data_IF_609821478766
#
_entry.id   IF_609821478766
#
_cell.length_a   1.000
_cell.length_b   1.000
_cell.length_c   1.000
_cell.angle_alpha   90.00
_cell.angle_beta   90.00
_cell.angle_gamma   90.00
#
_symmetry.space_group_name_H-M   'P 1'
#
loop_
_entity.id
_entity.type
_entity.pdbx_description
1 polymer ?
#
# COMPACT_ATOMS: atom_id res chain seq x y z
N UNK A 1 46.93 -16.15 12.84
CA UNK A 1 46.49 -16.20 11.30
C UNK A 1 45.00 -16.23 11.68
N UNK A 2 44.85 -14.62 11.16
CA UNK A 2 43.93 -13.98 10.91
C UNK A 2 42.58 -14.41 11.06
N UNK A 3 41.77 -13.20 12.00
CA UNK A 3 40.59 -13.25 12.97
C UNK A 3 39.60 -13.16 11.64
N UNK A 4 38.51 -14.00 12.14
CA UNK A 4 36.83 -14.14 11.96
C UNK A 4 36.06 -12.81 11.57
N UNK A 5 36.74 -12.01 9.99
CA UNK A 5 35.65 -11.14 10.27
C UNK A 5 34.26 -11.14 9.85
N UNK A 6 33.34 -10.99 10.94
CA UNK A 6 31.77 -10.21 10.40
C UNK A 6 31.17 -10.15 8.77
N UNK A 7 30.13 -10.76 9.21
CA UNK A 7 29.31 -10.30 8.48
C UNK A 7 27.86 -9.59 9.15
N UNK A 8 27.91 -8.56 9.44
CA UNK A 8 27.00 -8.08 10.47
C UNK A 8 25.84 -7.51 9.02
N UNK A 9 24.96 -8.20 8.64
CA UNK A 9 24.21 -7.60 7.38
C UNK A 9 22.88 -6.80 8.44
N UNK A 10 23.51 -5.70 9.02
CA UNK A 10 22.20 -5.18 9.85
C UNK A 10 21.52 -4.21 8.85
N UNK A 11 20.51 -4.50 8.12
CA UNK A 11 19.37 -3.63 7.54
C UNK A 11 18.29 -3.31 8.62
N UNK A 12 18.97 -2.01 8.90
CA UNK A 12 17.19 -1.59 9.29
C UNK A 12 17.09 -0.12 9.43
N UNK A 13 16.60 0.25 8.52
CA UNK A 13 15.47 1.42 8.55
C UNK A 13 14.14 1.04 7.49
N UNK A 14 13.81 -0.02 7.54
CA UNK A 14 12.31 -0.23 7.01
C UNK A 14 11.42 -0.07 7.50
N UNK A 15 11.00 0.05 9.10
CA UNK A 15 9.64 0.37 9.79
C UNK A 15 9.43 2.54 9.54
N UNK A 16 10.72 2.80 9.76
CA UNK A 16 10.40 4.63 9.45
C UNK A 16 9.46 4.67 7.67
N UNK A 17 10.55 3.56 6.78
CA UNK A 17 9.70 4.07 5.64
C UNK A 17 8.24 3.36 5.21
N UNK A 18 8.25 1.91 5.86
CA UNK A 18 6.80 1.64 6.01
C UNK A 18 5.62 2.35 6.74
N UNK A 19 6.11 3.78 7.75
CA UNK A 19 4.96 4.33 8.67
C UNK A 19 4.83 5.34 7.42
N UNK A 20 6.01 6.02 7.15
CA UNK A 20 5.55 7.08 6.28
C UNK A 20 4.79 6.59 5.30
N UNK A 21 4.80 5.63 4.56
CA UNK A 21 4.08 4.85 3.25
C UNK A 21 2.43 4.74 3.84
N UNK A 22 2.30 4.13 4.97
CA UNK A 22 0.89 4.04 5.45
C UNK A 22 0.65 5.52 5.64
N UNK A 23 1.17 6.39 5.86
CA UNK A 23 0.34 7.77 6.46
C UNK A 23 0.09 8.28 4.83
N UNK A 24 1.46 8.45 4.22
CA UNK A 24 0.70 8.66 2.71
C UNK A 24 -0.37 7.83 1.94
N UNK A 25 -0.43 6.43 2.13
CA UNK A 25 -1.64 5.76 1.35
C UNK A 25 -3.49 5.99 2.43
N UNK A 26 -2.80 6.18 3.35
CA UNK A 26 -4.55 6.59 4.45
C UNK A 26 -4.54 8.03 3.81
N UNK A 27 -3.94 8.87 3.26
CA UNK A 27 -4.30 10.05 2.63
C UNK A 27 -4.87 9.68 1.17
N UNK A 28 -4.51 8.90 0.78
CA UNK A 28 -4.73 8.68 -0.67
C UNK A 28 -6.41 8.16 -0.23
N UNK A 29 -6.44 7.05 0.27
CA UNK A 29 -7.88 6.31 0.82
C UNK A 29 -8.72 7.49 1.22
N UNK A 30 -8.22 8.38 1.89
CA UNK A 30 -9.28 9.60 2.26
C UNK A 30 -9.76 10.50 1.26
N UNK A 31 -9.10 10.58 0.26
CA UNK A 31 -9.32 11.76 -1.39
C UNK A 31 -10.07 10.59 -2.07
N UNK A 32 -9.96 9.16 -2.49
CA UNK A 32 -10.65 8.36 -3.51
C UNK A 32 -10.14 6.72 -2.99
N UNK A 33 -11.57 6.15 -3.60
CA UNK A 33 -11.64 4.91 -3.26
C UNK A 33 -10.24 3.94 -3.71
N UNK A 34 -9.49 3.13 -3.37
CA UNK A 34 -9.01 2.20 -3.89
C UNK A 34 -8.65 0.58 -3.30
N UNK A 35 -8.54 -0.46 -4.50
CA UNK A 35 -8.33 -1.42 -4.08
C UNK A 35 -7.16 -2.04 -3.61
N UNK A 36 -6.69 -3.18 -3.31
CA UNK A 36 -5.59 -3.95 -2.75
C UNK A 36 -4.35 -3.77 -4.01
N UNK A 37 -4.60 -4.24 -4.95
CA UNK A 37 -3.70 -3.97 -6.09
C UNK A 37 -3.33 -2.42 -6.38
N UNK A 38 -4.59 -1.72 -6.64
CA UNK A 38 -3.58 -0.32 -6.73
C UNK A 38 -2.82 0.43 -5.81
N UNK A 39 -2.53 0.19 -4.31
CA UNK A 39 -2.44 0.56 -3.45
C UNK A 39 -1.10 -0.15 -2.86
N UNK A 40 -1.29 -1.53 -3.41
CA UNK A 40 0.08 -2.15 -3.81
C UNK A 40 1.03 -1.95 -4.43
N UNK A 41 1.19 -1.26 -6.07
CA UNK A 41 1.30 -0.96 -6.79
C UNK A 41 1.80 0.47 -6.85
N UNK A 42 1.56 0.84 -5.78
CA UNK A 42 1.74 2.33 -4.66
C UNK A 42 2.98 2.44 -4.05
N UNK A 43 2.47 1.36 -3.91
CA UNK A 43 3.73 0.52 -2.22
C UNK A 43 5.10 0.22 -3.15
N UNK A 44 4.99 -0.49 -3.63
CA UNK A 44 6.22 -0.58 -4.76
C UNK A 44 6.71 0.29 -5.35
N UNK A 45 6.02 1.38 -6.08
CA UNK A 45 6.53 2.36 -6.87
C UNK A 45 7.43 3.41 -5.44
N UNK A 46 7.29 3.27 -4.43
CA UNK A 46 7.59 3.83 -3.70
C UNK A 46 8.95 3.37 -3.07
N UNK A 47 9.60 2.25 -3.09
CA UNK A 47 10.17 1.46 -2.97
C UNK A 47 10.47 0.56 -1.83
N UNK A 48 9.14 0.03 -1.33
CA UNK A 48 8.62 -0.68 -0.38
C UNK A 48 8.84 -2.12 -0.76
N UNK A 49 9.55 -3.08 0.18
CA UNK A 49 9.69 -4.18 0.19
C UNK A 49 8.58 -4.91 -0.42
N UNK A 50 7.87 -6.62 -0.34
CA UNK A 50 6.88 -7.07 -0.52
C UNK A 50 6.12 -7.41 0.65
N UNK A 51 6.96 -8.17 1.27
CA UNK A 51 6.57 -7.93 3.04
C UNK A 51 5.88 -6.39 3.80
N UNK A 52 6.94 -5.63 3.79
CA UNK A 52 6.50 -4.27 4.33
C UNK A 52 5.17 -3.56 3.78
N UNK A 53 5.02 -3.66 2.16
CA UNK A 53 3.81 -3.42 1.58
C UNK A 53 2.91 -4.27 1.55
N UNK A 54 2.32 -5.71 2.11
CA UNK A 54 1.81 -6.33 2.88
C UNK A 54 1.29 -6.28 4.56
N UNK A 55 1.99 -5.94 4.89
CA UNK A 55 1.75 -5.46 6.63
C UNK A 55 1.15 -4.32 6.18
N UNK A 56 1.95 -2.83 5.61
CA UNK A 56 0.85 -1.86 5.19
C UNK A 56 -0.56 -2.02 4.82
N UNK A 57 -0.98 -2.70 3.99
CA UNK A 57 -2.23 -3.26 3.19
C UNK A 57 -3.15 -3.77 4.12
N UNK A 58 -2.23 -4.83 4.85
CA UNK A 58 -3.36 -5.48 6.33
C UNK A 58 -3.81 -4.31 7.12
N UNK A 59 -3.04 -2.99 7.30
CA UNK A 59 -3.33 -2.55 8.22
C UNK A 59 -4.19 -1.35 7.95
N UNK A 60 -4.41 -1.11 6.21
CA UNK A 60 -5.42 0.05 6.12
C UNK A 60 -6.67 -1.16 5.35
N UNK A 61 -6.58 -1.95 5.49
CA UNK A 61 -8.19 -2.90 5.53
C UNK A 61 -8.21 -3.17 7.02
N UNK A 62 -7.79 -3.53 7.92
CA UNK A 62 -8.35 -3.80 9.26
C UNK A 62 -8.61 -2.43 9.90
N UNK A 63 -8.34 -0.96 9.37
CA UNK A 63 -8.79 0.68 9.48
C UNK A 63 -9.34 0.51 8.75
N UNK A 64 -10.04 0.12 7.57
CA UNK A 64 -11.80 0.27 6.80
C UNK A 64 -11.05 1.23 5.95
N UNK A 65 -9.57 1.39 5.53
CA UNK A 65 -8.94 2.63 4.44
C UNK A 65 -9.55 2.08 2.97
N UNK A 66 -9.16 0.74 3.20
CA UNK A 66 -9.41 -0.16 1.73
C UNK A 66 -10.68 -1.17 2.03
N UNK A 67 -11.59 -0.85 1.13
CA UNK A 67 -12.79 -1.72 0.98
C UNK A 67 -13.44 -2.02 -0.14
N UNK A 68 -13.40 -2.85 -0.73
CA UNK A 68 -12.86 -3.57 -1.89
C UNK A 68 -15.34 -3.71 -2.50
N UNK A 69 -15.71 -3.42 -1.59
CA UNK A 69 -17.07 -3.65 -2.17
C UNK A 69 -17.38 -1.97 -2.35
N UNK A 70 -16.75 -0.73 -1.09
CA UNK A 70 -17.06 0.58 -1.56
C UNK A 70 -16.61 1.07 -3.11
N UNK A 71 -15.03 0.73 -2.81
CA UNK A 71 -14.55 0.27 -4.19
C UNK A 71 -15.15 -0.06 -5.71
N UNK A 72 -15.89 -1.47 -5.54
CA UNK A 72 -16.55 -1.92 -6.80
C UNK A 72 -18.13 -1.02 -6.84
N UNK A 73 -18.54 -0.45 -5.77
CA UNK A 73 -19.95 0.46 -6.25
C UNK A 73 -19.28 1.77 -6.91
N UNK A 74 -17.93 2.32 -6.21
CA UNK A 74 -17.92 3.56 -7.07
C UNK A 74 -17.51 3.59 -8.28
N UNK A 75 -16.63 2.34 -8.53
CA UNK A 75 -16.01 1.94 -10.31
C UNK A 75 -17.19 2.07 -10.98
N UNK A 76 -18.18 1.05 -10.87
CA UNK A 76 -19.28 1.00 -11.54
C UNK A 76 -20.32 2.35 -11.69
N UNK A 77 -20.44 3.20 -10.60
CA UNK A 77 -21.04 4.31 -10.69
C UNK A 77 -20.55 5.28 -11.45
N UNK A 78 -18.86 5.05 -11.43
CA UNK A 78 -18.04 6.46 -12.39
C UNK A 78 -18.45 5.54 -14.02
N UNK A 79 -18.05 4.25 -13.95
CA UNK A 79 -18.23 3.82 -15.64
C UNK A 79 -19.85 4.08 -15.84
N UNK A 80 -21.05 3.90 -15.37
CA UNK A 80 -22.30 4.40 -15.71
C UNK A 80 -22.39 5.92 -16.13
N UNK A 81 -21.38 6.18 -15.47
CA UNK A 81 -21.92 8.15 -15.63
C UNK A 81 -20.70 9.00 -16.10
N UNK A 82 -19.76 8.33 -16.74
CA UNK A 82 -18.67 8.91 -17.69
C UNK A 82 -18.43 7.87 -18.90
N UNK A 83 -18.50 6.78 -19.04
CA UNK A 83 -18.36 6.12 -20.33
C UNK A 83 -19.78 5.74 -21.00
N UNK A 84 -20.64 6.43 -20.79
CA UNK A 84 -21.94 6.70 -21.37
C UNK A 84 -22.61 4.89 -21.70
N UNK A 85 -22.54 3.95 -20.79
CA UNK A 85 -23.04 2.52 -21.13
C UNK A 85 -24.60 2.32 -20.73
N UNK A 86 -25.47 3.21 -22.09
CA UNK A 86 -26.62 3.53 -21.99
C UNK A 86 -27.05 2.59 -23.25
#
# INVERSE_FOLDING_TARGET
MENPASRQEGKKPEKSQAEKALNRAMNLCSKAEYCISDIRQKLESWGLGQTASEQVIRKLIKENFINEERYAGAYVRDKYRHNKWG
#
